data_IF_803810966065
#
_entry.id   IF_803810966065
#
_cell.length_a   1.000
_cell.length_b   1.000
_cell.length_c   1.000
_cell.angle_alpha   90.00
_cell.angle_beta   90.00
_cell.angle_gamma   90.00
#
_symmetry.space_group_name_H-M   'P 1'
#
loop_
_entity.id
_entity.type
_entity.pdbx_description
1 polymer ?
#
# COMPACT_ATOMS: atom_id res chain seq x y z
N UNK A 1 1.85 -27.98 -0.31
CA UNK A 1 1.56 -27.05 -1.67
C UNK A 1 -0.17 -26.45 -1.72
N UNK A 2 -0.96 -27.42 -1.87
CA UNK A 2 -1.93 -26.73 -2.34
C UNK A 2 -2.76 -25.95 -1.36
N UNK A 3 -1.95 -26.33 0.11
CA UNK A 3 -2.64 -25.46 0.95
C UNK A 3 -2.52 -23.54 1.09
N UNK A 4 -1.31 -23.87 1.18
CA UNK A 4 -0.47 -22.84 0.40
C UNK A 4 -1.20 -21.50 -0.48
N UNK A 5 -1.13 -22.52 -1.76
CA UNK A 5 -1.91 -21.70 -2.96
C UNK A 5 -3.38 -21.42 -2.42
N UNK A 6 -4.18 -22.38 -1.62
CA UNK A 6 -5.50 -21.61 -1.08
C UNK A 6 -5.37 -20.83 -0.51
N UNK A 7 -4.42 -20.68 0.72
CA UNK A 7 -4.17 -19.38 1.91
C UNK A 7 -4.02 -17.88 0.88
N UNK A 8 -3.00 -17.91 -0.40
CA UNK A 8 -2.43 -16.83 -1.09
C UNK A 8 -3.59 -16.37 -1.73
N UNK A 9 -4.85 -17.46 -2.22
CA UNK A 9 -5.78 -17.01 -2.85
C UNK A 9 -7.00 -16.11 -2.03
N UNK A 10 -7.01 -16.68 -0.97
CA UNK A 10 -7.52 -16.04 -0.35
C UNK A 10 -7.29 -15.11 0.24
N UNK A 11 -5.68 -14.68 0.84
CA UNK A 11 -5.86 -12.94 1.38
C UNK A 11 -6.08 -12.46 0.05
N UNK A 12 -5.63 -12.65 -1.26
CA UNK A 12 -5.83 -11.90 -2.30
C UNK A 12 -7.31 -11.26 -2.69
N UNK A 13 -8.33 -12.38 -2.61
CA UNK A 13 -9.63 -11.92 -2.99
C UNK A 13 -10.73 -12.05 -1.77
N UNK A 14 -10.20 -11.44 -0.61
CA UNK A 14 -10.52 -11.03 0.63
C UNK A 14 -11.78 -10.02 0.62
N UNK A 15 -11.43 -9.05 -0.40
CA UNK A 15 -12.48 -7.63 -0.37
C UNK A 15 -12.80 -7.78 -1.78
N UNK A 16 -13.63 -7.41 -2.11
CA UNK A 16 -14.57 -7.25 -3.60
C UNK A 16 -13.27 -6.56 -4.50
N UNK A 17 -12.80 -5.56 -3.82
CA UNK A 17 -11.68 -4.61 -4.62
C UNK A 17 -10.72 -5.13 -4.53
N UNK A 18 -9.15 -5.02 -5.18
CA UNK A 18 -7.84 -5.15 -4.89
C UNK A 18 -6.92 -3.84 -5.70
N UNK A 19 -6.69 -2.74 -5.36
CA UNK A 19 -5.98 -2.16 -6.38
C UNK A 19 -4.13 -2.73 -5.79
N UNK A 20 -3.36 -2.61 -6.73
CA UNK A 20 -1.81 -2.44 -6.35
C UNK A 20 -1.41 -1.02 -6.98
N UNK A 21 -0.55 -0.60 -6.04
CA UNK A 21 0.38 0.74 -6.40
C UNK A 21 1.84 0.11 -6.72
N UNK A 22 2.18 0.39 -7.54
CA UNK A 22 3.43 0.83 -8.35
C UNK A 22 3.80 2.02 -8.55
N UNK A 23 5.21 2.13 -8.43
CA UNK A 23 6.52 3.27 -8.64
C UNK A 23 7.19 3.24 -9.81
N UNK A 24 6.77 4.01 -10.62
CA UNK A 24 7.93 4.25 -12.13
C UNK A 24 8.73 4.52 -11.47
N UNK A 25 9.83 4.42 -12.13
CA UNK A 25 11.39 5.21 -12.21
C UNK A 25 11.52 6.14 -12.52
N UNK A 26 12.47 6.92 -11.98
CA UNK A 26 12.40 8.48 -12.36
C UNK A 26 12.54 9.06 -13.46
N UNK A 27 11.86 9.68 -14.23
CA UNK A 27 11.40 10.29 -15.66
C UNK A 27 12.86 11.20 -15.70
N UNK A 28 13.39 11.47 -15.10
CA UNK A 28 14.92 12.12 -15.60
C UNK A 28 15.96 12.03 -14.28
N UNK A 29 17.35 12.10 -14.60
CA UNK A 29 18.22 12.04 -13.18
C UNK A 29 18.13 13.56 -12.38
N UNK A 30 16.92 14.52 -12.79
CA UNK A 30 16.53 15.59 -11.47
C UNK A 30 15.85 14.83 -10.59
N UNK A 31 15.38 13.85 -11.08
CA UNK A 31 13.65 13.31 -10.11
C UNK A 31 14.69 12.15 -9.13
N UNK A 32 15.04 12.37 -7.80
CA UNK A 32 15.07 11.34 -6.74
C UNK A 32 13.83 10.25 -6.88
N UNK A 33 14.62 9.11 -7.15
CA UNK A 33 13.80 8.12 -7.06
C UNK A 33 12.60 7.89 -5.88
N UNK A 34 13.27 8.20 -4.67
CA UNK A 34 12.60 8.62 -3.01
C UNK A 34 11.44 9.60 -3.27
N UNK A 35 11.71 10.65 -4.19
CA UNK A 35 10.20 11.57 -4.54
C UNK A 35 9.03 11.19 -4.77
N UNK A 36 9.51 10.30 -6.26
CA UNK A 36 8.25 9.06 -6.92
C UNK A 36 7.71 8.29 -5.63
N UNK A 37 8.42 7.46 -4.88
CA UNK A 37 8.19 6.16 -3.65
C UNK A 37 7.47 7.38 -2.55
N UNK A 38 7.52 8.63 -2.19
CA UNK A 38 6.98 9.32 -1.55
C UNK A 38 5.67 9.71 -1.93
N UNK A 39 5.66 10.42 -3.23
CA UNK A 39 4.51 10.70 -3.94
C UNK A 39 3.77 9.60 -4.15
N UNK A 40 4.07 8.41 -4.95
CA UNK A 40 2.71 7.30 -4.53
C UNK A 40 2.54 7.37 -3.32
N UNK A 41 3.01 6.99 -2.46
CA UNK A 41 2.42 6.51 -1.11
C UNK A 41 1.79 7.47 -0.67
N UNK A 42 1.64 9.24 -0.88
CA UNK A 42 0.69 10.16 -0.55
C UNK A 42 -0.43 9.77 -1.59
N UNK A 43 -0.04 9.37 -2.37
CA UNK A 43 -1.52 8.91 -3.32
C UNK A 43 -2.30 7.98 -2.87
N UNK A 44 -1.75 6.74 -2.26
CA UNK A 44 -2.09 5.25 -1.66
C UNK A 44 -2.82 5.99 -0.27
N UNK A 45 -2.14 6.85 0.37
CA UNK A 45 -3.09 7.34 1.80
C UNK A 45 -4.09 7.73 1.66
N UNK A 46 -4.38 9.10 0.45
CA UNK A 46 -5.37 9.77 -0.34
C UNK A 46 -6.33 8.96 -0.49
N UNK A 47 -5.74 7.99 -1.30
CA UNK A 47 -7.23 6.77 -1.90
C UNK A 47 -7.59 5.98 0.12
N UNK A 48 -7.15 5.83 0.64
CA UNK A 48 -7.56 5.22 1.36
C UNK A 48 -8.24 6.10 2.18
N UNK A 49 -8.14 7.81 2.61
CA UNK A 49 -8.80 8.23 3.02
C UNK A 49 -10.37 8.16 2.25
N UNK A 50 -9.81 8.69 0.88
CA UNK A 50 -11.41 9.04 0.20
C UNK A 50 -11.99 7.46 0.42
N UNK A 51 -11.58 6.46 0.34
CA UNK A 51 -12.70 5.31 0.46
C UNK A 51 -12.99 5.19 1.92
N UNK A 52 -13.02 5.86 3.15
CA UNK A 52 -13.27 5.87 4.50
C UNK A 52 -14.68 7.27 4.50
N UNK A 53 -14.12 8.26 3.76
CA UNK A 53 -15.02 9.58 3.54
C UNK A 53 -16.02 8.98 2.56
N UNK A 54 -16.09 7.76 1.43
CA UNK A 54 -17.65 7.52 1.14
C UNK A 54 -18.12 6.35 2.23
N UNK A 55 -17.51 6.07 2.74
CA UNK A 55 -18.03 4.88 3.95
C UNK A 55 -17.81 3.45 3.55
N UNK A 56 -16.45 3.86 2.74
CA UNK A 56 -16.35 2.58 2.39
C UNK A 56 -15.32 1.87 3.59
N UNK A 57 -14.57 0.83 3.55
CA UNK A 57 -13.46 0.02 4.06
C UNK A 57 -12.27 -0.01 3.18
N UNK A 58 -10.85 0.47 3.84
CA UNK A 58 -9.41 0.35 2.82
C UNK A 58 -8.59 -0.23 3.50
N UNK A 59 -7.34 -1.39 3.32
CA UNK A 59 -6.91 -1.91 3.74
C UNK A 59 -5.36 -1.17 3.16
N UNK A 60 -4.15 -0.71 3.27
CA UNK A 60 -2.98 -0.98 2.89
C UNK A 60 -2.13 -2.18 3.29
N UNK A 61 -1.75 -2.91 2.54
CA UNK A 61 -1.17 -4.23 2.82
C UNK A 61 0.42 -4.41 2.32
N UNK A 62 1.76 -3.82 2.50
CA UNK A 62 3.19 -4.20 1.59
C UNK A 62 2.99 -6.20 1.66
N UNK A 63 3.81 -6.64 2.88
CA UNK A 63 4.21 -7.90 3.27
C UNK A 63 5.18 -8.52 2.28
N UNK A 64 5.38 -9.51 1.83
CA UNK A 64 6.90 -10.47 1.20
C UNK A 64 6.03 -10.32 0.35
N UNK A 65 5.07 -10.43 -0.21
CA UNK A 65 4.50 -10.25 -1.71
C UNK A 65 4.96 -8.97 -2.62
N UNK A 66 5.18 -7.84 -2.16
CA UNK A 66 5.13 -6.53 -3.00
C UNK A 66 7.08 -6.37 -2.87
N UNK A 67 7.52 -6.91 -2.18
CA UNK A 67 9.30 -7.46 -2.53
C UNK A 67 9.39 -8.88 -3.24
N UNK A 68 8.91 -9.62 -3.63
CA UNK A 68 8.59 -10.89 -4.89
C UNK A 68 9.01 -10.40 -6.24
N UNK A 69 10.11 -10.16 -6.98
CA UNK A 69 10.47 -10.02 -8.04
C UNK A 69 9.17 -10.64 -9.25
N UNK A 70 9.10 -12.19 -8.93
CA UNK A 70 7.98 -12.90 -9.82
C UNK A 70 6.63 -12.21 -9.87
N UNK A 71 5.93 -11.72 -8.35
CA UNK A 71 5.15 -10.67 -8.50
C UNK A 71 5.02 -9.41 -9.08
N UNK A 72 6.15 -8.70 -8.92
CA UNK A 72 6.46 -7.27 -9.44
C UNK A 72 6.00 -7.34 -10.86
N UNK A 73 7.27 -8.44 -11.54
CA UNK A 73 6.59 -8.90 -13.14
C UNK A 73 5.65 -9.15 -13.49
N UNK A 74 5.01 -9.92 -12.94
CA UNK A 74 3.35 -10.55 -13.14
C UNK A 74 2.38 -8.82 -13.19
N UNK A 75 2.83 -8.00 -12.68
CA UNK A 75 1.86 -7.06 -12.44
C UNK A 75 2.90 -5.69 -14.04
N UNK A 76 4.07 -6.36 -14.44
CA UNK A 76 4.63 -5.51 -15.47
C UNK A 76 5.46 -4.33 -14.91
N UNK A 77 5.75 -4.98 -13.97
CA UNK A 77 7.17 -3.88 -13.43
C UNK A 77 8.62 -4.71 -13.29
N UNK A 78 9.44 -3.07 -14.14
CA UNK A 78 10.37 -3.59 -14.18
C UNK A 78 11.16 -3.93 -13.04
N UNK A 79 12.38 -4.72 -12.98
CA UNK A 79 13.39 -4.86 -11.86
C UNK A 79 13.51 -3.69 -10.81
N UNK A 80 13.99 -2.09 -11.75
CA UNK A 80 14.21 -0.93 -10.88
C UNK A 80 12.91 -0.20 -10.94
N UNK A 81 11.62 -0.89 -11.16
CA UNK A 81 10.17 -0.16 -10.54
C UNK A 81 10.01 -0.53 -8.86
N UNK A 82 8.98 -0.12 -8.43
CA UNK A 82 8.95 -0.46 -7.20
C UNK A 82 7.49 -1.27 -6.77
N UNK A 83 7.04 -1.94 -6.22
CA UNK A 83 5.82 -2.54 -5.92
C UNK A 83 5.55 -2.12 -4.11
N UNK A 84 4.99 -0.81 -3.99
CA UNK A 84 4.65 -0.34 -2.86
C UNK A 84 3.87 -0.95 -1.66
N UNK A 85 2.71 -1.51 -2.71
CA UNK A 85 1.82 -2.94 -1.84
C UNK A 85 0.37 -2.73 -2.35
N UNK A 86 -0.36 -3.09 -1.69
CA UNK A 86 -1.47 -3.71 -1.88
C UNK A 86 -2.77 -3.11 -1.12
N UNK A 87 -4.05 -2.43 -2.06
CA UNK A 87 -5.20 -1.81 -1.41
C UNK A 87 -6.08 -2.65 -1.31
N UNK A 88 -6.59 -3.15 -0.57
CA UNK A 88 -7.95 -3.59 -0.20
C UNK A 88 -9.38 -2.95 -0.14
N UNK A 89 -10.56 -2.93 -0.69
CA UNK A 89 -11.11 -2.23 -0.46
C UNK A 89 -13.00 -2.71 -0.50
N UNK A 90 -13.82 -2.53 0.16
CA UNK A 90 -14.86 -2.91 0.32
C UNK A 90 -16.36 -2.18 1.43
N UNK A 91 -17.04 -3.21 1.55
CA UNK A 91 -18.01 -2.32 2.63
C UNK A 91 -17.34 -3.63 4.11
N UNK A 92 -17.27 -2.37 5.06
CA UNK A 92 -17.04 -3.20 6.38
C UNK A 92 -17.91 -3.89 6.67
N UNK A 93 -17.16 -5.12 7.51
CA UNK A 93 -18.33 -6.17 8.44
C UNK A 93 -18.29 -5.50 9.67
N UNK A 94 -17.26 -5.16 10.06
CA UNK A 94 -17.26 -3.74 10.94
C UNK A 94 -16.33 -3.02 11.58
N UNK A 95 -16.61 -2.24 12.04
CA UNK A 95 -16.08 -0.70 12.17
C UNK A 95 -14.84 -0.96 13.47
N UNK A 96 -13.53 -1.40 12.63
CA UNK A 96 -12.35 -1.32 13.74
C UNK A 96 -12.66 -0.20 15.03
N UNK A 97 -12.18 -0.45 16.23
CA UNK A 97 -11.94 0.69 16.81
C UNK A 97 -10.75 1.56 17.01
N UNK A 98 -10.75 3.06 17.19
CA UNK A 98 -9.59 3.72 17.46
C UNK A 98 -8.58 2.96 18.16
N UNK A 99 -7.73 2.85 18.08
CA UNK A 99 -6.32 2.37 19.03
C UNK A 99 -5.82 3.80 18.91
N UNK A 100 -5.38 3.62 20.23
CA UNK A 100 -4.69 4.92 20.75
C UNK A 100 -2.82 5.26 19.72
N UNK A 101 -2.60 6.32 19.46
CA UNK A 101 -1.35 6.28 18.79
C UNK A 101 -0.39 7.10 19.66
N UNK A 102 0.99 6.97 19.55
CA UNK A 102 1.66 7.83 20.34
C UNK A 102 1.65 9.19 20.59
N UNK A 103 2.09 9.95 21.06
CA UNK A 103 1.93 11.15 21.05
C UNK A 103 2.94 11.71 20.35
N UNK A 104 2.79 12.95 19.64
CA UNK A 104 3.92 13.51 18.72
C UNK A 104 5.34 13.96 19.42
N UNK A 105 5.11 14.47 20.67
CA UNK A 105 6.27 15.00 21.21
C UNK A 105 7.08 14.12 21.27
N UNK A 106 6.76 12.73 21.56
CA UNK A 106 8.16 12.35 21.14
C UNK A 106 8.95 11.71 19.75
N UNK A 107 8.71 12.34 19.39
CA UNK A 107 8.74 11.97 17.67
C UNK A 107 8.96 13.60 16.52
N UNK A 108 8.84 14.54 17.47
CA UNK A 108 9.20 16.21 17.21
C UNK A 108 10.32 16.67 18.30
N UNK A 109 11.10 17.22 17.44
CA UNK A 109 12.00 18.14 18.02
C UNK A 109 12.02 19.70 17.13
N UNK A 110 11.92 20.42 17.74
CA UNK A 110 11.85 22.06 17.59
C UNK A 110 13.04 22.68 17.68
N UNK A 111 13.24 23.85 16.12
CA UNK A 111 14.86 24.17 16.32
C UNK A 111 14.79 25.62 16.33
N UNK A 112 15.29 26.17 17.26
CA UNK A 112 15.12 27.81 17.70
C UNK A 112 16.08 28.29 16.20
#
# INVERSE_FOLDING_TARGET
MEEAVTAARGKALRSPVLIVVGVDKPVSEKVVELENVCAAAAAAQNLLLAAHGLGLAAKWNTGDNATDDLIKAFFGLAPDQHLLGFIHIGYPMVRPQAVERPSFEDRTVWME
#
